data_IF_907510039395
#
_entry.id   IF_907510039395
#
_cell.length_a   1.000
_cell.length_b   1.000
_cell.length_c   1.000
_cell.angle_alpha   90.00
_cell.angle_beta   90.00
_cell.angle_gamma   90.00
#
_symmetry.space_group_name_H-M   'P 1'
#
loop_
_entity.id
_entity.type
_entity.pdbx_description
1 polymer ?
#
# COMPACT_ATOMS: atom_id res chain seq x y z
N UNK A 1 -16.30 14.13 -6.60
CA UNK A 1 -14.60 14.49 -6.85
C UNK A 1 -14.88 15.26 -8.48
N UNK A 2 -14.75 16.87 -8.51
CA UNK A 2 -14.81 17.32 -9.75
C UNK A 2 -13.89 16.59 -10.73
N UNK A 3 -14.74 16.41 -12.17
CA UNK A 3 -13.89 16.33 -13.41
C UNK A 3 -12.68 16.83 -13.42
N UNK A 4 -11.42 15.98 -13.54
CA UNK A 4 -10.27 16.79 -14.27
C UNK A 4 -9.12 17.12 -12.87
N UNK A 5 -9.42 16.59 -11.56
CA UNK A 5 -8.99 17.47 -10.21
C UNK A 5 -7.43 16.96 -10.56
N UNK A 6 -7.02 15.72 -11.30
CA UNK A 6 -5.39 15.76 -11.36
C UNK A 6 -4.83 16.52 -12.25
N UNK A 7 -5.51 17.50 -13.51
CA UNK A 7 -5.40 18.75 -14.14
C UNK A 7 -4.75 19.82 -12.84
N UNK A 8 -5.74 19.57 -11.98
CA UNK A 8 -5.55 20.95 -10.92
C UNK A 8 -3.91 19.96 -9.91
N UNK A 9 -3.92 19.25 -10.13
CA UNK A 9 -2.85 18.43 -9.16
C UNK A 9 -1.57 18.49 -9.70
N UNK A 10 -1.61 17.76 -11.07
CA UNK A 10 -0.03 17.41 -11.50
C UNK A 10 0.56 18.74 -12.71
N UNK A 11 -0.54 19.69 -13.16
CA UNK A 11 -0.69 20.51 -14.46
C UNK A 11 -0.46 19.58 -15.52
N UNK A 12 -0.78 18.26 -15.71
CA UNK A 12 -0.67 17.31 -16.53
C UNK A 12 -2.05 16.50 -16.78
N UNK A 13 -2.32 15.96 -17.88
CA UNK A 13 -3.84 15.16 -18.26
C UNK A 13 -2.80 13.56 -18.47
N UNK A 14 -2.63 12.62 -17.45
CA UNK A 14 -2.27 11.20 -17.91
C UNK A 14 -3.18 10.38 -18.26
N UNK A 15 -5.09 10.51 -17.59
CA UNK A 15 -5.74 9.80 -18.01
C UNK A 15 -6.42 9.19 -19.06
N UNK A 16 -6.27 10.44 -19.99
CA UNK A 16 -6.27 10.58 -21.56
C UNK A 16 -5.53 9.45 -22.31
N UNK A 17 -4.25 9.38 -21.72
CA UNK A 17 -3.12 8.42 -22.20
C UNK A 17 -3.42 7.13 -21.32
N UNK A 18 -3.29 6.91 -20.14
CA UNK A 18 -4.48 5.58 -19.61
C UNK A 18 -5.84 4.95 -20.07
N UNK A 19 -6.77 5.78 -20.68
CA UNK A 19 -7.58 4.91 -21.26
C UNK A 19 -7.50 4.42 -22.24
N UNK A 20 -6.02 5.22 -23.27
CA UNK A 20 -5.89 4.59 -24.36
C UNK A 20 -4.68 3.53 -24.60
N UNK A 21 -4.53 3.30 -23.19
CA UNK A 21 -3.65 2.08 -23.11
C UNK A 21 -3.29 1.24 -23.49
N UNK A 22 -2.63 0.19 -23.68
CA UNK A 22 -2.92 -1.38 -24.37
C UNK A 22 -3.22 -2.32 -22.93
N UNK A 23 -2.80 -2.00 -21.66
CA UNK A 23 -2.48 -2.75 -20.09
C UNK A 23 -4.21 -2.89 -19.62
N UNK A 24 -4.94 -3.77 -19.43
CA UNK A 24 -6.24 -3.81 -19.05
C UNK A 24 -6.41 -3.43 -18.02
N UNK A 25 -5.31 -3.54 -16.99
CA UNK A 25 -5.41 -3.16 -15.62
C UNK A 25 -5.67 -1.58 -15.26
N UNK A 26 -4.50 -1.40 -15.99
CA UNK A 26 -4.12 0.26 -16.01
C UNK A 26 -5.46 0.94 -16.08
N UNK A 27 -6.20 0.33 -17.30
CA UNK A 27 -7.59 1.57 -17.74
C UNK A 27 -8.63 0.87 -16.92
N UNK A 28 -8.81 -0.68 -16.09
CA UNK A 28 -9.62 -0.85 -15.46
C UNK A 28 -9.68 0.16 -13.90
N UNK A 29 -8.25 0.25 -13.26
CA UNK A 29 -8.14 0.99 -12.37
C UNK A 29 -8.46 2.50 -12.51
N UNK A 30 -7.84 2.79 -14.06
CA UNK A 30 -8.18 4.27 -14.27
C UNK A 30 -10.27 4.59 -13.78
N UNK A 31 -10.11 3.81 -14.86
CA UNK A 31 -11.77 4.25 -14.77
C UNK A 31 -12.69 4.00 -13.43
N UNK A 32 -12.37 2.70 -12.83
CA UNK A 32 -13.00 2.48 -11.28
C UNK A 32 -12.53 3.85 -10.30
N UNK A 33 -11.17 3.48 -10.15
CA UNK A 33 -10.66 4.22 -9.16
C UNK A 33 -10.42 5.59 -8.96
N UNK A 34 -10.26 6.29 -10.19
CA UNK A 34 -9.79 7.55 -10.72
C UNK A 34 -10.76 8.50 -10.82
N UNK A 35 -11.70 7.75 -12.05
CA UNK A 35 -12.70 8.49 -12.69
C UNK A 35 -14.13 7.94 -12.09
N UNK A 36 -13.90 7.07 -10.91
CA UNK A 36 -15.60 6.49 -10.24
C UNK A 36 -16.58 5.31 -11.04
N UNK A 37 -16.00 5.15 -11.92
CA UNK A 37 -17.02 4.28 -12.73
C UNK A 37 -17.27 3.25 -11.86
N UNK A 38 -19.12 3.58 -12.02
CA UNK A 38 -19.78 2.00 -11.65
C UNK A 38 -18.85 0.10 -11.88
N UNK A 39 -18.68 -0.06 -11.24
CA UNK A 39 -18.49 -1.70 -11.63
C UNK A 39 -19.66 -2.38 -12.53
N UNK A 40 -20.73 -1.77 -13.07
CA UNK A 40 -21.77 -2.80 -14.05
C UNK A 40 -21.71 -1.32 -15.32
N UNK A 41 -20.76 -0.29 -15.41
CA UNK A 41 -20.56 0.07 -16.73
C UNK A 41 -20.06 -0.84 -18.00
N UNK A 42 -20.58 -0.42 -18.81
CA UNK A 42 -20.30 -1.50 -19.90
C UNK A 42 -18.84 -1.75 -20.21
N UNK A 43 -17.88 -0.31 -19.98
CA UNK A 43 -16.68 -0.59 -20.64
C UNK A 43 -15.42 -0.79 -19.64
N UNK A 44 -16.13 -0.77 -18.03
CA UNK A 44 -15.34 -1.53 -17.09
C UNK A 44 -15.65 -2.74 -17.04
N UNK A 45 -16.81 -3.68 -17.26
CA UNK A 45 -17.44 -4.63 -17.55
C UNK A 45 -16.57 -5.42 -18.92
N UNK A 46 -16.03 -4.33 -19.62
CA UNK A 46 -15.65 -5.14 -20.58
C UNK A 46 -14.00 -5.09 -20.90
N UNK A 47 -13.57 -4.39 -19.76
CA UNK A 47 -11.72 -4.04 -19.63
C UNK A 47 -11.73 -5.28 -18.47
N UNK A 48 -12.61 -5.54 -17.65
CA UNK A 48 -12.30 -6.67 -16.69
C UNK A 48 -12.49 -8.02 -17.26
N UNK A 49 -13.30 -8.26 -18.17
CA UNK A 49 -13.11 -9.09 -18.79
C UNK A 49 -11.28 -9.18 -19.50
N UNK A 50 -11.24 -8.68 -20.30
CA UNK A 50 -9.75 -8.47 -21.16
C UNK A 50 -8.45 -8.62 -20.09
N UNK A 51 -8.71 -7.95 -18.49
CA UNK A 51 -7.72 -8.64 -17.53
C UNK A 51 -7.42 -10.20 -17.51
N UNK A 52 -8.67 -10.45 -17.73
CA UNK A 52 -9.00 -12.23 -17.32
C UNK A 52 -8.06 -12.74 -18.48
N UNK A 53 -7.98 -12.01 -19.81
CA UNK A 53 -7.70 -12.65 -20.83
C UNK A 53 -6.02 -12.36 -20.66
N UNK A 54 -5.50 -11.61 -19.69
CA UNK A 54 -4.39 -11.06 -20.15
C UNK A 54 -3.04 -11.71 -19.56
N UNK A 55 -1.90 -12.07 -20.57
CA UNK A 55 -1.12 -12.60 -19.84
C UNK A 55 -0.10 -11.75 -18.95
N UNK A 56 0.06 -10.98 -18.65
CA UNK A 56 0.67 -10.05 -17.37
C UNK A 56 -0.21 -10.63 -15.99
N UNK A 57 -1.91 -10.89 -16.23
CA UNK A 57 -2.70 -11.24 -14.78
C UNK A 57 -2.42 -13.15 -14.94
N UNK A 58 -2.48 -13.73 -16.20
CA UNK A 58 -1.72 -14.99 -15.72
C UNK A 58 -0.74 -15.56 -15.26
N UNK A 59 0.54 -14.24 -15.55
CA UNK A 59 2.14 -14.35 -15.17
C UNK A 59 1.66 -14.23 -13.58
N UNK A 60 1.10 -13.11 -13.14
CA UNK A 60 1.00 -13.42 -11.92
C UNK A 60 -0.06 -14.16 -10.90
N UNK A 61 -0.85 -14.74 -11.46
CA UNK A 61 -1.88 -16.15 -11.04
C UNK A 61 -1.08 -17.33 -11.11
N UNK A 62 -0.40 -17.16 -12.23
CA UNK A 62 1.18 -18.57 -11.55
C UNK A 62 1.93 -18.81 -10.97
N UNK A 63 1.94 -17.49 -10.20
CA UNK A 63 3.21 -17.28 -9.48
C UNK A 63 2.59 -17.40 -7.91
N UNK A 64 0.85 -17.80 -7.76
CA UNK A 64 0.20 -18.70 -6.55
C UNK A 64 0.54 -19.60 -6.24
N UNK A 65 1.76 -19.66 -5.12
CA UNK A 65 2.39 -21.02 -4.37
C UNK A 65 1.00 -21.83 -3.57
N UNK A 66 1.81 -22.99 -3.38
CA UNK A 66 1.18 -23.31 -1.51
C UNK A 66 1.82 -22.51 -0.66
N UNK A 67 1.10 -21.88 0.04
CA UNK A 67 0.86 -21.60 1.49
C UNK A 67 1.65 -22.44 2.16
N UNK A 68 1.73 -23.39 2.49
CA UNK A 68 1.63 -24.77 3.32
C UNK A 68 3.18 -25.52 2.93
N UNK A 69 3.65 -25.32 1.70
CA UNK A 69 4.88 -25.47 1.09
C UNK A 69 6.27 -25.07 1.86
N UNK A 70 5.86 -24.48 2.94
CA UNK A 70 7.22 -23.36 3.33
C UNK A 70 8.06 -22.52 2.27
N UNK A 71 7.86 -22.62 0.77
CA UNK A 71 8.70 -21.56 -0.02
C UNK A 71 8.28 -20.27 0.31
N UNK A 72 6.91 -20.20 1.02
CA UNK A 72 6.50 -19.06 0.40
C UNK A 72 6.78 -17.52 1.08
N UNK A 73 8.26 -17.72 2.14
CA UNK A 73 9.00 -16.59 2.60
C UNK A 73 10.30 -15.92 2.07
N UNK A 74 9.75 -15.33 0.99
CA UNK A 74 10.81 -14.42 0.63
C UNK A 74 11.08 -13.38 1.15
N UNK A 75 10.52 -13.38 2.40
CA UNK A 75 10.64 -11.64 3.37
C UNK A 75 9.00 -10.93 3.30
N UNK A 76 8.69 -10.74 3.99
CA UNK A 76 7.32 -9.79 3.77
C UNK A 76 7.60 -8.22 2.85
N UNK A 77 8.65 -8.41 3.09
CA UNK A 77 8.91 -6.87 1.91
C UNK A 77 8.93 -7.30 0.19
N UNK A 78 8.80 -8.32 -0.16
CA UNK A 78 8.75 -8.79 -1.03
C UNK A 78 7.53 -8.99 -1.86
N UNK A 79 7.33 -9.09 -3.27
CA UNK A 79 5.89 -8.78 -4.16
C UNK A 79 5.72 -10.20 -4.41
N UNK A 80 6.33 -11.15 -4.01
CA UNK A 80 6.03 -12.71 -3.92
C UNK A 80 5.54 -13.15 -2.68
N UNK A 81 5.82 -12.50 -1.89
CA UNK A 81 4.87 -13.00 -0.35
C UNK A 81 3.37 -12.84 -0.97
N UNK A 82 3.64 -14.19 -1.02
CA UNK A 82 1.98 -14.29 -1.33
C UNK A 82 0.64 -13.11 -0.82
N UNK A 83 0.51 -13.01 0.51
CA UNK A 83 -0.11 -12.13 0.27
C UNK A 83 -0.07 -10.49 -0.01
N UNK A 84 1.23 -10.30 -0.24
CA UNK A 84 1.60 -9.14 -1.76
C UNK A 84 1.41 -9.45 -2.78
N UNK A 85 1.23 -10.47 -3.26
CA UNK A 85 0.93 -11.22 -4.74
C UNK A 85 -0.29 -10.74 -4.92
N UNK A 86 -1.13 -11.25 -3.43
CA UNK A 86 -2.58 -11.28 -3.66
C UNK A 86 -3.37 -9.90 -3.41
N UNK A 87 -2.74 -9.25 -2.69
CA UNK A 87 -2.83 -7.25 -3.02
C UNK A 87 -2.70 -6.93 -4.45
N UNK A 88 -1.45 -7.33 -5.25
CA UNK A 88 -1.40 -7.02 -6.27
C UNK A 88 -2.16 -7.17 -7.59
N UNK A 89 -3.10 -8.69 -7.33
CA UNK A 89 -3.78 -9.00 -8.24
C UNK A 89 -5.15 -8.56 -7.90
N UNK A 90 -5.61 -8.21 -6.54
CA UNK A 90 -6.77 -7.31 -6.86
C UNK A 90 -6.77 -5.95 -6.79
N UNK A 91 -5.60 -5.19 -7.18
CA UNK A 91 -5.08 -3.97 -7.50
C UNK A 91 -5.15 -4.06 -9.16
N UNK A 92 -5.18 -5.76 -9.94
CA UNK A 92 -4.93 -5.42 -11.30
C UNK A 92 -6.76 -5.58 -11.54
N UNK A 93 -7.50 -5.54 -10.50
CA UNK A 93 -9.18 -6.06 -10.64
C UNK A 93 -9.52 -7.42 -10.73
N UNK A 94 -8.30 -8.80 -9.84
CA UNK A 94 -8.67 -9.92 -10.10
C UNK A 94 -9.79 -10.43 -8.39
N UNK A 95 -10.60 -11.01 -9.09
CA UNK A 95 -11.76 -11.25 -7.82
C UNK A 95 -11.65 -12.66 -7.37
N UNK A 96 -11.85 -12.83 -6.35
CA UNK A 96 -12.15 -14.30 -5.72
C UNK A 96 -12.71 -15.41 -6.66
N UNK A 97 -13.50 -14.82 -6.91
CA UNK A 97 -14.43 -16.39 -8.16
C UNK A 97 -13.83 -16.19 -9.84
N UNK A 98 -12.52 -15.71 -9.88
CA UNK A 98 -12.14 -15.54 -10.98
C UNK A 98 -11.22 -16.91 -11.49
N UNK A 99 -10.55 -17.22 -10.35
CA UNK A 99 -9.73 -18.49 -10.56
C UNK A 99 -9.53 -19.59 -9.37
N UNK A 100 -9.75 -20.71 -9.74
CA UNK A 100 -9.82 -21.46 -8.67
C UNK A 100 -8.27 -21.48 -7.46
N UNK A 101 -7.33 -21.31 -8.37
CA UNK A 101 -6.31 -21.03 -7.20
C UNK A 101 -6.54 -20.02 -6.58
N UNK A 102 -6.73 -18.53 -6.37
CA UNK A 102 -7.03 -17.94 -5.19
C UNK A 102 -7.89 -18.52 -4.45
N UNK A 103 -9.47 -19.49 -4.73
CA UNK A 103 -9.37 -19.76 -3.33
C UNK A 103 -8.97 -21.00 -2.47
N UNK A 104 -8.11 -21.51 -3.37
CA UNK A 104 -6.86 -22.55 -2.98
C UNK A 104 -6.13 -22.14 -1.93
N UNK A 105 -5.25 -20.79 -2.49
CA UNK A 105 -4.43 -19.75 -1.19
C UNK A 105 -5.14 -19.41 0.01
N UNK A 106 -6.54 -18.95 -0.12
CA UNK A 106 -7.21 -18.38 0.57
C UNK A 106 -7.50 -19.39 1.70
N UNK A 107 -8.19 -20.26 1.44
CA UNK A 107 -8.30 -21.58 2.51
C UNK A 107 -7.26 -22.07 3.10
N UNK A 108 -6.08 -22.27 2.14
CA UNK A 108 -4.47 -22.36 2.89
C UNK A 108 -3.98 -21.56 4.31
N UNK A 109 -4.42 -19.90 3.58
CA UNK A 109 -4.56 -19.03 5.20
C UNK A 109 -5.47 -19.15 6.10
N UNK A 110 -6.36 -19.48 5.69
CA UNK A 110 -7.45 -19.67 6.79
C UNK A 110 -7.14 -20.78 7.90
N UNK A 111 -6.44 -21.56 7.05
CA UNK A 111 -6.22 -23.09 8.31
C UNK A 111 -5.20 -22.21 9.01
N UNK A 112 -4.35 -21.73 8.84
CA UNK A 112 -3.40 -21.37 9.77
C UNK A 112 -3.26 -20.41 10.86
N UNK A 113 -4.69 -19.94 11.79
CA UNK A 113 -4.08 -19.14 12.65
C UNK A 113 -4.27 -19.41 13.83
N UNK A 114 -3.50 -19.00 15.09
CA UNK A 114 -2.75 -19.11 16.14
C UNK A 114 -4.38 -19.25 17.24
N UNK A 115 -4.34 -19.74 18.24
CA UNK A 115 -5.51 -19.67 19.24
C UNK A 115 -5.71 -18.05 19.98
N UNK A 116 -5.19 -17.48 19.63
CA UNK A 116 -4.81 -15.89 20.22
C UNK A 116 -5.55 -14.90 18.68
N UNK A 117 -5.92 -15.79 17.48
CA UNK A 117 -6.60 -15.39 16.64
C UNK A 117 -5.78 -14.72 15.41
N UNK A 118 -4.29 -14.67 15.86
CA UNK A 118 -3.27 -14.09 14.76
C UNK A 118 -3.16 -14.85 13.74
N UNK A 119 -2.94 -14.33 12.47
CA UNK A 119 -2.67 -15.30 11.22
C UNK A 119 -1.26 -15.71 11.17
N UNK A 120 -0.72 -17.18 11.04
CA UNK A 120 0.14 -17.28 11.21
C UNK A 120 0.79 -17.19 9.37
N UNK A 121 2.44 -16.92 9.24
CA UNK A 121 3.42 -17.49 8.25
C UNK A 121 4.24 -18.50 8.43
N UNK A 122 4.46 -19.18 7.35
CA UNK A 122 5.71 -20.10 7.53
C UNK A 122 6.95 -19.71 6.96
N UNK A 123 8.25 -19.69 7.87
CA UNK A 123 9.62 -19.57 7.37
C UNK A 123 10.43 -19.70 8.39
N UNK A 124 11.48 -18.87 7.38
CA UNK A 124 12.52 -18.83 8.36
C UNK A 124 13.53 -16.97 8.33
N UNK A 125 13.69 -16.49 9.14
CA UNK A 125 14.37 -15.32 9.20
C UNK A 125 15.94 -15.73 9.30
N UNK A 126 16.51 -14.95 9.33
CA UNK A 126 18.11 -14.72 9.78
C UNK A 126 18.59 -15.48 10.76
N UNK A 127 19.62 -16.67 10.76
CA UNK A 127 20.11 -17.19 11.61
C UNK A 127 18.78 -18.45 12.29
N UNK A 128 17.73 -18.98 11.93
CA UNK A 128 16.93 -19.87 11.97
C UNK A 128 17.33 -21.29 11.62
N UNK A 129 17.86 -22.19 12.06
CA UNK A 129 18.51 -23.48 10.82
C UNK A 129 16.84 -23.91 10.44
N UNK A 130 15.69 -24.08 10.77
CA UNK A 130 14.22 -24.96 10.21
C UNK A 130 13.18 -23.42 10.34
N UNK A 131 12.58 -23.17 8.96
CA UNK A 131 11.03 -22.76 9.05
C UNK A 131 10.30 -23.04 10.05
N UNK A 132 9.19 -21.90 10.85
CA UNK A 132 8.40 -22.50 11.54
C UNK A 132 7.11 -21.19 11.28
N UNK A 133 6.02 -22.24 11.68
CA UNK A 133 4.52 -20.82 11.93
C UNK A 133 4.39 -20.11 12.78
N UNK A 134 5.03 -18.77 12.14
CA UNK A 134 4.74 -17.66 13.61
C UNK A 134 3.93 -16.35 12.73
N UNK A 135 3.44 -15.46 13.72
CA UNK A 135 2.43 -14.30 13.75
C UNK A 135 3.38 -13.41 13.99
N UNK A 136 4.24 -12.65 12.68
CA UNK A 136 4.87 -11.67 13.19
C UNK A 136 3.73 -10.60 12.91
N UNK A 137 3.59 -9.14 13.65
CA UNK A 137 2.20 -8.57 13.49
C UNK A 137 2.13 -8.26 11.71
N UNK A 138 3.76 -7.47 11.36
CA UNK A 138 3.63 -7.49 9.89
C UNK A 138 2.98 -8.00 8.83
N UNK A 139 3.14 -9.52 9.07
CA UNK A 139 2.56 -10.50 8.28
C UNK A 139 1.50 -10.87 9.09
N UNK A 140 0.95 -11.03 9.84
CA UNK A 140 -0.45 -11.33 10.14
C UNK A 140 -1.29 -10.29 9.67
N UNK A 141 -1.11 -9.15 9.82
CA UNK A 141 -1.82 -7.90 9.10
C UNK A 141 -1.91 -8.72 7.51
N UNK A 142 -0.53 -8.85 6.82
CA UNK A 142 -0.77 -8.22 5.37
C UNK A 142 -1.64 -9.72 5.00
N UNK A 143 -1.50 -10.96 6.00
CA UNK A 143 -2.67 -12.05 5.38
C UNK A 143 -3.85 -11.73 5.64
N UNK A 144 -4.50 -11.11 7.02
CA UNK A 144 -5.87 -10.36 6.78
C UNK A 144 -5.63 -9.18 6.13
N UNK A 145 -5.18 -8.74 5.81
CA UNK A 145 -5.81 -7.34 4.46
C UNK A 145 -5.85 -8.75 3.09
N UNK A 146 -4.92 -9.27 2.96
CA UNK A 146 -5.62 -10.35 1.77
C UNK A 146 -6.79 -10.61 1.59
N UNK A 147 -7.12 -11.35 2.94
CA UNK A 147 -8.40 -12.36 3.10
C UNK A 147 -9.57 -10.87 3.02
N UNK A 148 -9.08 -10.11 3.58
CA UNK A 148 -10.60 -9.16 3.66
C UNK A 148 -10.91 -8.32 2.34
N UNK A 149 -10.17 -8.48 1.56
CA UNK A 149 -9.89 -8.23 0.03
C UNK A 149 -10.62 -8.73 -1.20
N UNK A 150 -10.40 -10.33 -0.36
CA UNK A 150 -10.64 -11.02 -1.38
C UNK A 150 -12.30 -11.68 -0.41
N UNK A 151 -13.12 -10.85 -0.29
CA UNK A 151 -14.40 -10.94 0.30
C UNK A 151 -14.53 -11.86 1.76
N UNK A 152 -13.28 -12.51 2.55
CA UNK A 152 -13.56 -12.81 3.67
C UNK A 152 -13.57 -12.42 5.08
N UNK A 153 -14.16 -10.99 4.45
CA UNK A 153 -14.75 -10.71 5.87
C UNK A 153 -15.71 -10.86 6.87
N UNK A 154 -16.66 -11.63 6.46
CA UNK A 154 -17.70 -12.34 7.57
C UNK A 154 -16.89 -13.72 7.76
N UNK A 155 -15.69 -14.12 7.64
CA UNK A 155 -15.03 -15.66 7.94
C UNK A 155 -15.22 -15.11 9.49
N UNK A 156 -15.33 -16.14 10.55
CA UNK A 156 -15.13 -15.90 11.96
C UNK A 156 -13.41 -15.94 12.12
N UNK A 157 -12.77 -16.63 11.57
CA UNK A 157 -11.30 -16.46 11.41
C UNK A 157 -10.69 -15.03 11.48
N UNK A 158 -11.78 -14.51 10.23
CA UNK A 158 -10.79 -13.00 10.12
C UNK A 158 -11.81 -11.79 11.12
N UNK A 159 -12.64 -12.36 11.43
CA UNK A 159 -13.19 -11.44 12.75
C UNK A 159 -12.34 -11.52 13.88
N UNK A 160 -12.05 -12.95 14.16
CA UNK A 160 -11.10 -13.02 15.53
C UNK A 160 -9.63 -12.28 15.44
N UNK A 161 -8.76 -12.31 13.81
CA UNK A 161 -8.02 -12.05 13.77
C UNK A 161 -7.77 -10.25 13.70
N UNK A 162 -9.03 -9.68 13.34
CA UNK A 162 -9.86 -8.02 13.32
C UNK A 162 -10.01 -7.60 14.59
N UNK A 163 -10.46 -8.62 15.83
CA UNK A 163 -10.66 -8.06 16.57
C UNK A 163 -8.95 -8.03 17.79
N UNK A 164 -8.43 -9.45 17.65
CA UNK A 164 -6.79 -9.68 17.78
C UNK A 164 -5.73 -8.31 17.59
N UNK A 165 -6.07 -7.73 16.31
CA UNK A 165 -5.28 -6.38 15.60
C UNK A 165 -6.11 -5.15 16.44
N UNK A 166 -7.26 -5.00 16.59
CA UNK A 166 -7.57 -3.92 17.30
C UNK A 166 -7.48 -4.35 19.25
N UNK A 167 -7.38 -4.69 19.79
CA UNK A 167 -6.77 -5.33 21.14
C UNK A 167 -5.51 -5.22 21.05
N UNK A 168 -4.38 -4.99 20.11
CA UNK A 168 -3.52 -4.97 20.18
C UNK A 168 -2.74 -3.05 19.88
N UNK A 169 -3.49 -2.51 19.38
CA UNK A 169 -3.59 -1.25 19.60
C UNK A 169 -2.88 -0.64 21.06
N UNK A 170 -1.91 -0.06 20.74
CA UNK A 170 -1.14 0.60 22.45
C UNK A 170 -1.06 2.22 21.86
N UNK A 171 -1.44 2.39 23.77
CA UNK A 171 -0.58 4.13 23.49
C UNK A 171 0.36 3.91 24.20
N UNK A 172 1.11 4.65 23.58
CA UNK A 172 2.67 5.45 23.42
C UNK A 172 3.05 6.54 23.34
N UNK A 173 4.36 7.01 24.06
CA UNK A 173 4.76 7.72 24.28
C UNK A 173 4.57 8.84 23.24
N UNK A 174 4.82 8.03 21.74
CA UNK A 174 4.21 8.64 20.35
C UNK A 174 2.86 9.18 20.01
N UNK A 175 1.86 8.58 21.02
CA UNK A 175 0.45 8.72 20.56
C UNK A 175 0.03 7.11 19.91
N UNK A 176 -0.98 6.64 20.36
CA UNK A 176 -1.58 5.27 19.59
C UNK A 176 -1.22 4.88 18.46
N UNK A 177 -1.13 3.82 18.87
CA UNK A 177 -0.41 2.63 17.85
C UNK A 177 0.12 1.44 18.06
N UNK A 178 0.58 1.05 16.73
CA UNK A 178 1.13 -1.00 17.15
C UNK A 178 2.50 -0.68 16.78
N UNK A 179 3.10 -1.75 17.95
CA UNK A 179 4.22 -2.20 18.03
C UNK A 179 4.61 -3.30 17.45
N UNK A 180 5.75 -3.14 17.28
CA UNK A 180 6.97 -4.58 16.93
C UNK A 180 6.91 -5.21 17.68
N UNK A 181 5.68 -6.49 18.44
CA UNK A 181 6.21 -7.19 19.22
C UNK A 181 6.49 -8.52 18.44
N UNK A 182 7.59 -9.28 18.89
CA UNK A 182 8.37 -10.50 18.67
C UNK A 182 6.78 -11.68 18.98
N UNK A 183 7.10 -12.26 17.63
CA UNK A 183 6.25 -14.02 18.10
C UNK A 183 7.43 -14.70 18.98
N UNK A 184 6.70 -15.29 19.80
CA UNK A 184 7.59 -16.36 20.69
C UNK A 184 8.47 -16.96 20.34
N UNK A 185 7.97 -18.09 19.17
CA UNK A 185 8.22 -19.19 17.73
C UNK A 185 9.84 -18.67 17.53
N UNK A 186 9.73 -17.58 16.77
CA UNK A 186 11.11 -16.80 16.49
C UNK A 186 11.59 -15.40 17.11
N UNK A 187 11.43 -15.28 18.19
CA UNK A 187 11.78 -14.00 19.10
C UNK A 187 12.50 -12.52 18.29
N UNK A 188 12.22 -13.20 17.15
CA UNK A 188 12.26 -11.60 16.12
C UNK A 188 11.60 -10.59 16.36
N UNK A 189 12.59 -9.31 16.33
CA UNK A 189 11.67 -7.97 16.59
C UNK A 189 12.69 -6.96 15.09
N UNK A 190 11.57 -6.27 14.48
CA UNK A 190 11.86 -5.41 13.92
C UNK A 190 13.36 -4.37 14.61
N UNK A 191 14.22 -3.46 13.69
CA UNK A 191 14.85 -2.78 14.13
C UNK A 191 14.41 -1.47 14.95
N UNK A 192 13.27 -1.09 14.81
CA UNK A 192 12.75 -0.15 15.66
C UNK A 192 13.10 0.03 17.38
N UNK A 193 12.93 1.29 18.05
CA UNK A 193 12.80 0.88 19.07
C UNK A 193 12.12 0.51 19.96
N UNK A 194 12.23 -0.61 21.15
CA UNK A 194 11.10 -1.51 21.94
C UNK A 194 9.42 -0.93 21.94
N UNK A 195 9.61 0.53 22.56
CA UNK A 195 8.23 1.43 23.17
C UNK A 195 7.91 2.12 22.06
N UNK A 196 8.67 2.06 20.85
CA UNK A 196 8.09 3.40 19.57
C UNK A 196 6.86 2.69 18.95
N UNK A 197 5.66 2.83 18.49
CA UNK A 197 5.08 2.77 17.51
C UNK A 197 5.98 2.62 16.11
N UNK A 198 5.59 0.44 15.93
CA UNK A 198 6.26 0.48 14.78
C UNK A 198 5.43 1.04 13.19
N UNK A 199 6.25 2.01 12.42
CA UNK A 199 5.17 2.85 11.39
C UNK A 199 4.75 1.68 10.74
N UNK A 200 5.31 0.83 10.15
CA UNK A 200 5.00 -0.28 9.12
C UNK A 200 3.61 -1.03 10.21
N UNK A 201 3.97 -1.95 10.79
CA UNK A 201 2.54 -2.20 11.72
C UNK A 201 1.60 -1.51 11.38
N UNK A 202 1.69 -0.23 11.95
CA UNK A 202 0.67 0.43 12.11
C UNK A 202 0.15 0.89 10.71
N UNK A 203 1.09 0.80 9.51
CA UNK A 203 -0.04 1.58 8.35
C UNK A 203 -1.01 0.26 7.98
N UNK A 204 -0.12 -1.16 8.17
CA UNK A 204 -0.82 -2.33 7.78
C UNK A 204 -1.89 -2.21 8.20
N UNK A 205 -1.91 -2.55 9.48
CA UNK A 205 -3.15 -2.38 10.64
C UNK A 205 -4.06 -1.67 10.09
N UNK A 206 -3.77 -0.10 9.62
CA UNK A 206 -4.71 1.13 9.00
C UNK A 206 -5.74 0.55 7.86
N UNK A 207 -4.68 0.07 6.98
CA UNK A 207 -5.16 -0.51 5.78
C UNK A 207 -6.13 -1.66 5.74
N UNK A 208 -6.01 -2.81 7.00
CA UNK A 208 -6.95 -3.83 6.73
C UNK A 208 -8.29 -2.80 7.22
N UNK A 209 -8.31 -2.24 8.37
CA UNK A 209 -9.40 -1.19 8.57
C UNK A 209 -9.89 -0.44 7.44
N UNK A 210 -9.29 -0.45 6.96
CA UNK A 210 -9.39 0.89 5.66
C UNK A 210 -10.43 0.00 4.35
N UNK A 211 -10.91 -1.28 4.90
CA UNK A 211 -11.64 -1.94 3.83
C UNK A 211 -12.96 -2.65 4.89
N UNK A 212 -12.63 -2.78 5.73
CA UNK A 212 -13.85 -2.98 6.89
C UNK A 212 -14.84 -1.72 6.49
N UNK A 213 -16.45 -1.86 6.90
CA UNK A 213 -17.46 -1.19 6.80
C UNK A 213 -17.06 -0.07 7.90
N UNK A 214 -17.38 1.32 7.52
CA UNK A 214 -16.59 2.23 8.72
C UNK A 214 -17.55 2.07 9.59
N UNK A 215 -18.85 1.60 9.96
CA UNK A 215 -19.65 1.71 11.33
C UNK A 215 -19.12 0.23 11.99
N UNK A 216 -17.94 -1.16 11.70
CA UNK A 216 -17.85 -1.65 12.40
C UNK A 216 -16.18 -1.54 12.79
N UNK A 217 -15.95 -0.33 12.07
CA UNK A 217 -14.43 -0.05 12.56
C UNK A 217 -13.92 0.07 13.77
N UNK A 218 -13.41 -0.21 14.48
CA UNK A 218 -13.01 0.02 16.13
C UNK A 218 -12.31 1.22 16.39
N UNK A 219 -12.51 1.95 17.66
CA UNK A 219 -11.80 2.84 18.06
C UNK A 219 -10.58 3.52 18.07
N UNK A 220 -9.91 4.76 18.29
CA UNK A 220 -8.65 5.12 18.22
C UNK A 220 -8.40 4.77 16.68
N UNK A 221 -8.67 4.01 15.50
CA UNK A 221 -7.97 4.23 14.15
C UNK A 221 -7.67 5.96 13.71
N UNK A 222 -8.52 6.93 13.55
CA UNK A 222 -8.25 8.19 13.25
C UNK A 222 -6.89 8.53 14.08
N UNK A 223 -6.61 8.13 15.41
CA UNK A 223 -5.29 8.88 16.52
C UNK A 223 -4.15 8.21 15.96
N UNK A 224 -4.18 6.87 15.78
CA UNK A 224 -3.33 6.15 15.38
C UNK A 224 -2.51 6.53 13.90
N UNK A 225 -3.72 7.02 12.73
CA UNK A 225 -3.31 7.71 11.46
C UNK A 225 -2.93 8.79 12.09
N UNK A 226 -3.71 9.92 13.02
CA UNK A 226 -2.24 11.19 13.55
C UNK A 226 -1.39 10.95 14.35
N UNK A 227 -1.12 9.70 14.67
CA UNK A 227 0.50 9.54 15.64
C UNK A 227 1.25 9.23 13.84
N UNK A 228 0.91 8.30 13.04
CA UNK A 228 1.84 8.57 12.08
C UNK A 228 1.94 10.36 11.55
N UNK A 229 1.11 10.30 10.97
CA UNK A 229 1.31 12.26 10.77
C UNK A 229 2.25 12.74 11.48
N UNK A 230 2.30 12.34 13.11
CA UNK A 230 3.45 13.34 13.82
C UNK A 230 4.51 12.75 14.07
N UNK A 231 4.91 11.48 13.48
CA UNK A 231 5.94 10.22 13.26
C UNK A 231 6.78 10.87 11.84
N UNK A 232 5.71 11.41 11.06
CA UNK A 232 6.26 12.63 9.57
C UNK A 232 6.65 14.11 9.99
N UNK A 233 6.20 14.61 11.16
CA UNK A 233 6.59 15.70 11.35
C UNK A 233 8.14 15.63 11.59
N UNK A 234 8.19 14.64 12.80
CA UNK A 234 9.33 14.56 13.77
C UNK A 234 10.14 13.59 12.68
N UNK A 235 10.09 13.57 11.95
CA UNK A 235 10.89 12.64 11.40
C UNK A 235 12.92 12.48 10.74
N UNK A 236 12.86 14.23 11.30
CA UNK A 236 14.13 14.92 10.90
C UNK A 236 15.15 14.47 12.37
N UNK A 237 14.37 14.53 13.31
CA UNK A 237 14.63 14.23 15.12
C UNK A 237 14.55 12.84 15.42
N UNK A 238 13.38 12.75 15.37
CA UNK A 238 13.35 10.96 15.41
C UNK A 238 13.71 10.03 14.90
N UNK A 239 13.85 9.94 13.77
CA UNK A 239 14.47 9.14 12.69
C UNK A 239 14.20 7.94 12.79
N UNK A 240 12.59 7.72 12.68
CA UNK A 240 11.68 6.21 12.65
C UNK A 240 12.35 5.54 11.76
N UNK A 241 12.17 4.29 12.07
CA UNK A 241 13.17 3.11 10.63
C UNK A 241 12.67 3.41 9.70
N UNK A 242 12.90 3.26 8.69
CA UNK A 242 12.67 3.82 7.10
C UNK A 242 11.71 4.28 6.51
N UNK A 243 11.22 4.97 7.88
CA UNK A 243 9.86 6.28 7.62
C UNK A 243 10.25 8.02 7.37
N UNK A 244 9.87 8.03 6.33
CA UNK A 244 9.88 9.55 6.02
C UNK A 244 11.27 9.92 5.03
N UNK A 245 12.11 8.98 4.87
CA UNK A 245 13.49 9.50 4.81
C UNK A 245 13.65 8.13 3.64
N UNK A 246 14.67 8.34 2.85
CA UNK A 246 15.23 7.63 1.75
C UNK A 246 15.06 7.51 0.43
N UNK A 247 15.09 7.19 -0.46
CA UNK A 247 14.46 6.76 -1.82
C UNK A 247 13.68 5.66 -1.73
N UNK A 248 13.54 4.51 -1.35
CA UNK A 248 12.84 3.68 -1.50
C UNK A 248 11.62 4.01 -0.16
N UNK A 249 11.52 4.84 0.80
CA UNK A 249 10.23 5.28 1.36
C UNK A 249 9.34 6.30 0.26
N UNK A 250 10.32 7.30 -0.42
CA UNK A 250 9.88 8.52 -1.11
C UNK A 250 9.08 7.82 -2.73
N UNK A 251 9.87 7.08 -2.97
CA UNK A 251 9.51 6.13 -4.51
C UNK A 251 9.18 5.27 -4.89
N UNK A 252 8.72 4.38 -3.61
CA UNK A 252 8.55 2.86 -3.50
C UNK A 252 9.84 1.84 -4.66
N UNK A 253 9.46 0.42 -4.48
CA UNK A 253 10.06 -0.08 -5.53
C UNK A 253 8.97 -0.92 -5.84
N UNK A 254 9.08 -1.10 -7.07
CA UNK A 254 8.26 -1.54 -7.60
C UNK A 254 8.08 -3.38 -8.53
N UNK A 255 6.90 -4.11 -8.07
CA UNK A 255 5.57 -2.94 -7.57
C UNK A 255 4.85 -2.68 -6.32
N UNK A 256 4.80 -1.35 -5.85
CA UNK A 256 5.18 -1.00 -4.70
C UNK A 256 3.87 -1.66 -3.67
N UNK A 257 3.95 -2.60 -3.19
CA UNK A 257 3.13 -3.69 -2.33
C UNK A 257 3.83 -3.54 -0.81
N UNK A 258 5.26 -3.09 -0.61
CA UNK A 258 5.72 -2.49 0.84
C UNK A 258 5.72 -1.35 0.91
N UNK A 259 5.92 -1.20 2.19
CA UNK A 259 5.60 0.26 2.81
C UNK A 259 6.91 1.40 2.41
N UNK A 260 5.93 2.50 1.88
CA UNK A 260 6.55 3.67 0.98
C UNK A 260 5.64 4.33 1.02
N UNK A 261 5.48 6.09 0.91
CA UNK A 261 4.91 6.87 1.09
C UNK A 261 3.58 6.53 -0.08
N UNK A 262 3.29 5.81 -1.15
CA UNK A 262 2.08 5.34 -2.01
C UNK A 262 1.54 4.51 -0.56
N UNK A 263 1.81 3.62 -0.01
CA UNK A 263 1.08 2.32 0.85
C UNK A 263 0.54 3.09 2.06
N UNK A 264 1.17 4.13 2.69
CA UNK A 264 1.44 5.43 3.68
C UNK A 264 -0.18 6.26 3.26
N UNK A 265 -0.08 6.70 1.90
CA UNK A 265 -1.06 7.16 1.11
C UNK A 265 -2.46 6.39 1.42
N UNK A 266 -2.37 5.45 0.61
CA UNK A 266 -3.48 4.47 0.77
C UNK A 266 -4.45 4.39 2.07
N UNK A 267 -3.51 4.01 2.91
CA UNK A 267 -4.21 3.64 4.05
C UNK A 267 -4.81 5.14 4.70
N UNK A 268 -4.04 5.96 4.31
CA UNK A 268 -4.50 7.62 4.80
C UNK A 268 -5.68 8.14 4.74
N UNK A 269 -5.89 7.35 3.22
CA UNK A 269 -7.21 8.12 2.40
C UNK A 269 -8.40 7.53 2.81
N UNK A 270 -8.13 6.32 3.69
CA UNK A 270 -9.73 6.10 4.71
C UNK A 270 -10.16 6.59 5.91
N UNK A 271 -9.28 7.44 5.79
CA UNK A 271 -9.35 8.30 7.10
C UNK A 271 -9.91 10.02 6.68
N UNK A 272 -10.49 10.61 6.13
CA UNK A 272 -10.67 11.89 5.58
C UNK A 272 -10.72 12.75 6.88
N UNK A 273 -11.08 12.39 7.74
CA UNK A 273 -11.17 13.74 9.16
C UNK A 273 -9.68 14.15 9.65
N UNK A 274 -8.59 13.64 8.73
CA UNK A 274 -7.46 13.68 9.15
C UNK A 274 -7.01 15.16 7.73
N UNK A 275 -7.81 15.65 6.99
CA UNK A 275 -7.79 16.79 6.22
C UNK A 275 -8.97 17.84 5.34
N UNK A 276 -10.42 17.22 5.89
CA UNK A 276 -11.64 17.59 5.26
C UNK A 276 -12.48 18.61 7.02
N UNK A 277 -13.56 19.06 6.72
CA UNK A 277 -13.97 19.68 7.90
C UNK A 277 -13.47 20.67 9.10
N UNK A 278 -13.07 19.93 10.79
CA UNK A 278 -12.30 20.73 11.36
C UNK A 278 -11.24 19.75 11.53
N UNK A 279 -10.39 19.54 10.36
CA UNK A 279 -9.15 18.91 10.55
C UNK A 279 -7.64 19.69 11.07
N UNK A 280 -7.34 18.66 12.38
CA UNK A 280 -6.43 20.10 12.59
C UNK A 280 -5.47 20.64 11.40
N UNK A 281 -5.29 21.86 11.59
CA UNK A 281 -4.22 22.77 10.45
C UNK A 281 -3.08 21.82 10.20
N UNK A 282 -2.19 21.59 11.26
CA UNK A 282 -1.00 20.40 11.08
C UNK A 282 -1.15 18.89 11.04
N UNK A 283 -2.21 18.53 10.93
CA UNK A 283 -2.65 17.05 10.18
C UNK A 283 -3.03 17.46 8.77
N UNK A 284 -3.49 18.28 8.38
CA UNK A 284 -4.01 18.72 6.89
C UNK A 284 -2.65 19.15 6.24
N UNK A 285 -1.79 19.53 6.77
CA UNK A 285 -0.27 19.93 6.38
C UNK A 285 0.20 18.90 6.15
N UNK A 286 0.61 17.98 6.89
CA UNK A 286 1.11 17.07 6.84
C UNK A 286 0.69 15.59 6.01
N UNK A 287 -0.09 15.90 5.26
CA UNK A 287 -1.37 14.67 4.20
C UNK A 287 -0.65 15.60 3.39
N UNK A 288 -0.70 16.66 3.09
CA UNK A 288 -0.35 17.72 1.67
C UNK A 288 0.84 17.64 1.14
N UNK A 289 1.90 17.36 2.60
CA UNK A 289 3.58 17.23 2.21
C UNK A 289 3.67 15.93 2.04
N UNK A 290 2.86 14.83 2.74
CA UNK A 290 3.27 13.74 1.97
C UNK A 290 2.67 12.99 0.19
N UNK A 291 1.25 13.96 0.09
CA UNK A 291 1.34 13.91 -1.42
C UNK A 291 2.04 14.82 -2.47
N UNK A 292 2.20 15.77 -1.37
CA UNK A 292 3.70 16.36 -2.38
C UNK A 292 4.75 15.66 -2.62
N UNK A 293 5.22 14.94 -1.74
CA UNK A 293 6.56 14.53 -1.69
C UNK A 293 6.56 12.91 -2.55
N UNK A 294 5.38 12.27 -2.45
CA UNK A 294 4.73 11.08 -3.70
C UNK A 294 4.91 11.69 -4.68
N UNK A 295 4.13 12.80 -5.32
CA UNK A 295 4.35 13.40 -7.04
C UNK A 295 5.40 13.50 -7.24
N UNK A 296 6.40 14.45 -6.31
CA UNK A 296 7.88 14.85 -6.47
C UNK A 296 8.86 13.79 -6.74
N UNK A 297 8.85 12.91 -5.89
CA UNK A 297 9.84 11.88 -6.47
C UNK A 297 9.17 10.55 -7.16
N UNK A 298 7.95 10.57 -7.79
CA UNK A 298 7.58 9.39 -8.49
C UNK A 298 7.01 9.86 -9.82
N UNK A 299 5.64 11.28 -9.95
CA UNK A 299 5.49 11.73 -11.48
C UNK A 299 6.44 12.63 -11.94
N UNK A 300 6.65 12.59 -13.41
CA UNK A 300 7.09 13.29 -14.11
C UNK A 300 6.23 14.53 -14.69
N UNK A 301 7.01 15.50 -14.98
CA UNK A 301 6.18 16.40 -16.00
C UNK A 301 5.13 16.23 -16.61
N UNK A 302 4.85 15.43 -17.12
CA UNK A 302 3.65 14.94 -18.21
C UNK A 302 2.72 13.79 -17.50
N UNK A 303 2.70 13.58 -15.81
CA UNK A 303 1.83 13.46 -15.18
C UNK A 303 1.90 11.53 -15.07
N UNK A 304 3.09 11.28 -16.25
CA UNK A 304 3.33 9.80 -15.38
C UNK A 304 4.25 9.04 -14.40
N UNK A 305 4.54 8.03 -14.60
CA UNK A 305 5.05 7.29 -13.29
C UNK A 305 6.02 6.24 -14.53
N UNK A 306 7.40 6.56 -13.96
CA UNK A 306 8.27 5.75 -14.50
C UNK A 306 9.01 5.13 -13.26
N UNK A 307 8.99 4.09 -12.84
CA UNK A 307 9.91 3.14 -11.98
C UNK A 307 10.82 3.85 -11.69
N UNK A 308 11.63 4.16 -10.67
CA UNK A 308 13.14 4.58 -10.48
C UNK A 308 13.70 3.33 -9.77
N UNK A 309 13.01 2.28 -9.03
CA UNK A 309 13.60 0.63 -8.72
C UNK A 309 12.43 -0.64 -8.96
N UNK A 310 12.74 -1.54 -9.10
CA UNK A 310 11.83 -2.48 -9.70
C UNK A 310 12.44 -3.62 -8.70
N UNK A 311 11.33 -4.75 -8.44
CA UNK A 311 12.13 -6.09 -8.19
C UNK A 311 12.09 -7.11 -9.03
N UNK A 312 13.02 -7.43 -9.30
CA UNK A 312 13.65 -9.18 -10.56
C UNK A 312 12.82 -9.42 -10.37
N UNK A 313 12.38 -10.22 -11.75
CA UNK A 313 11.13 -11.33 -11.96
C UNK A 313 9.82 -10.41 -12.40
N UNK A 314 10.08 -9.65 -12.74
CA UNK A 314 8.53 -8.59 -13.16
C UNK A 314 8.62 -7.94 -14.38
N UNK A 315 9.82 -8.02 -14.68
CA UNK A 315 10.49 -7.46 -16.37
C UNK A 315 9.21 -7.15 -17.45
N UNK A 316 8.16 -8.22 -17.50
CA UNK A 316 7.63 -8.62 -18.49
C UNK A 316 5.93 -7.49 -17.90
N UNK A 317 6.01 -6.84 -17.01
CA UNK A 317 4.99 -5.98 -16.77
C UNK A 317 5.49 -4.50 -16.79
N UNK A 318 4.73 -3.78 -16.92
CA UNK A 318 5.23 -2.11 -17.19
C UNK A 318 5.62 -1.45 -16.00
N UNK A 319 5.29 -2.11 -15.26
CA UNK A 319 6.30 -1.19 -13.73
C UNK A 319 7.55 -2.46 -13.35
N UNK A 320 7.96 -3.09 -14.32
CA UNK A 320 9.12 -3.83 -14.19
C UNK A 320 10.22 -3.40 -15.04
N UNK A 321 9.81 -1.89 -15.08
CA UNK A 321 10.81 -1.46 -16.10
C UNK A 321 11.12 0.08 -15.90
N UNK A 322 12.34 0.35 -15.76
CA UNK A 322 13.16 1.55 -15.13
C UNK A 322 13.56 3.05 -16.11
N UNK A 323 13.10 2.45 -17.35
CA UNK A 323 13.70 3.76 -18.62
C UNK A 323 12.14 3.83 -19.29
N UNK A 324 10.90 3.44 -19.18
CA UNK A 324 9.79 4.36 -19.84
C UNK A 324 8.61 4.24 -19.01
N UNK A 325 7.39 4.96 -18.62
CA UNK A 325 6.21 5.29 -18.23
C UNK A 325 5.26 3.86 -17.99
N UNK A 326 5.20 3.05 -17.43
CA UNK A 326 4.31 2.62 -16.69
C UNK A 326 2.77 2.88 -16.44
N UNK A 327 1.68 2.33 -17.25
CA UNK A 327 0.30 2.85 -16.59
C UNK A 327 0.09 2.24 -15.77
N UNK A 328 0.49 0.75 -15.19
CA UNK A 328 -0.39 0.83 -13.92
C UNK A 328 0.05 1.59 -12.75
N UNK A 329 1.43 1.79 -12.84
CA UNK A 329 2.36 2.57 -12.00
C UNK A 329 1.62 4.06 -11.54
N UNK A 330 1.24 4.68 -12.77
CA UNK A 330 0.50 5.91 -12.99
C UNK A 330 -0.96 5.63 -12.56
N UNK A 331 -1.28 5.00 -13.14
CA UNK A 331 -3.21 4.70 -12.50
C UNK A 331 -3.31 4.40 -11.14
N UNK A 332 -2.23 3.85 -10.46
CA UNK A 332 -2.14 3.25 -8.72
C UNK A 332 -1.89 4.60 -8.16
N UNK A 333 -0.86 5.55 -8.81
CA UNK A 333 -0.60 6.99 -8.09
C UNK A 333 -1.82 7.87 -7.99
N UNK A 334 -2.13 8.21 -9.18
CA UNK A 334 -3.62 8.85 -9.54
C UNK A 334 -4.64 8.32 -8.20
N UNK A 335 -5.20 7.10 -8.43
CA UNK A 335 -5.95 6.13 -7.58
C UNK A 335 -5.79 6.51 -5.98
N UNK A 336 -4.85 6.42 -5.32
CA UNK A 336 -3.70 7.06 -4.48
C UNK A 336 -4.07 8.24 -3.81
N UNK A 337 -3.68 9.23 -5.06
CA UNK A 337 -4.05 10.73 -4.91
C UNK A 337 -5.76 11.02 -4.68
N UNK A 338 -6.53 10.25 -5.68
CA UNK A 338 -7.88 11.06 -5.50
C UNK A 338 -8.37 11.17 -4.27
N UNK A 339 -8.41 10.52 -3.16
CA UNK A 339 -8.90 10.74 -2.31
C UNK A 339 -8.44 12.36 -1.56
N UNK A 340 -7.38 12.77 -1.89
CA UNK A 340 -6.83 14.03 -1.77
C UNK A 340 -7.03 15.11 -2.62
N UNK A 341 -7.84 15.05 -3.85
CA UNK A 341 -8.28 16.17 -5.11
C UNK A 341 -8.13 17.61 -4.32
N UNK A 342 -9.34 17.52 -3.01
CA UNK A 342 -9.18 18.76 -2.24
C UNK A 342 -8.60 19.50 -1.73
N UNK A 343 -7.40 18.82 -1.63
CA UNK A 343 -6.12 19.21 -1.05
C UNK A 343 -5.28 19.73 -1.95
N UNK A 344 -5.53 20.01 -3.44
CA UNK A 344 -4.67 20.29 -4.41
C UNK A 344 -3.81 21.29 -4.22
N UNK A 345 -4.58 22.55 -4.19
CA UNK A 345 -3.86 24.16 -3.31
C UNK A 345 -2.96 23.85 -2.45
N UNK A 346 -2.71 23.31 -1.27
CA UNK A 346 -2.01 22.58 -0.57
C UNK A 346 -0.98 22.24 -0.19
N UNK A 347 -1.05 20.97 -1.84
CA UNK A 347 -0.28 20.23 -1.67
C UNK A 347 1.12 20.81 -3.14
N UNK A 348 0.67 21.69 -4.04
CA UNK A 348 1.15 22.77 -4.89
C UNK A 348 2.07 23.84 -3.89
N UNK A 349 1.22 24.47 -2.87
CA UNK A 349 2.29 25.31 -2.16
C UNK A 349 3.48 24.53 -1.30
N UNK A 350 3.42 23.32 -1.15
CA UNK A 350 4.64 22.25 -0.73
C UNK A 350 5.81 22.78 -1.37
N UNK A 351 7.01 22.92 -0.77
CA UNK A 351 8.68 23.04 -1.33
C UNK A 351 8.84 21.57 -1.51
N UNK A 352 9.22 20.68 -2.38
CA UNK A 352 9.31 19.05 -2.21
C UNK A 352 11.10 19.75 -1.70
N UNK A 353 11.30 20.04 -2.15
CA UNK A 353 12.97 20.37 -1.72
C UNK A 353 13.10 20.16 -0.33
N UNK A 354 12.72 21.26 0.52
CA UNK A 354 12.46 21.20 1.81
C UNK A 354 11.76 19.80 2.91
N UNK A 355 11.32 19.07 2.07
CA UNK A 355 10.78 17.33 2.26
C UNK A 355 12.50 16.56 2.31
N UNK A 356 13.36 16.80 2.10
CA UNK A 356 14.73 16.34 1.79
C UNK A 356 15.34 16.14 3.15
N UNK A 357 15.65 14.62 3.27
CA UNK A 357 16.55 14.54 4.78
C UNK A 357 17.67 15.67 4.72
N UNK A 358 17.76 16.04 5.97
CA UNK A 358 18.79 16.23 6.61
C UNK A 358 19.99 15.17 6.82
N UNK A 359 20.71 15.27 6.28
CA UNK A 359 22.26 14.35 5.87
C UNK A 359 21.89 13.50 5.40
N UNK A 360 22.23 12.59 3.91
CA UNK A 360 22.60 11.44 3.30
C UNK A 360 21.18 10.73 2.72
N UNK A 361 20.91 11.19 1.60
CA UNK A 361 19.81 10.48 1.24
C UNK A 361 19.80 11.31 -0.77
N UNK A 362 20.46 10.05 -1.22
CA UNK A 362 20.97 10.55 -2.37
C UNK A 362 19.63 10.23 -3.65
N UNK A 363 18.29 10.61 -3.29
CA UNK A 363 17.03 10.74 -3.76
C UNK A 363 17.05 11.89 -4.23
N UNK A 364 17.19 12.95 -5.44
CA UNK A 364 16.78 14.19 -6.11
C UNK A 364 15.20 14.22 -6.38
N UNK A 365 14.44 15.07 -6.36
CA UNK A 365 13.27 15.02 -6.96
C UNK A 365 13.54 15.07 -8.31
N UNK A 366 12.03 14.65 -9.15
CA UNK A 366 12.23 14.39 -10.78
C UNK A 366 11.98 15.97 -11.50
N UNK A 367 13.62 16.54 -11.76
CA UNK A 367 13.82 17.48 -12.56
C UNK A 367 13.10 17.92 -13.31
N UNK A 368 12.22 19.30 -13.38
CA UNK A 368 11.77 19.74 -14.58
C UNK A 368 12.25 19.62 -15.94
N UNK A 369 11.79 19.18 -16.92
CA UNK A 369 12.28 18.99 -18.43
C UNK A 369 12.31 20.76 -18.54
N UNK A 370 13.07 20.72 -18.85
CA UNK A 370 14.12 22.31 -19.72
C UNK A 370 13.66 22.13 -20.93
N UNK A 371 12.59 22.64 -21.50
CA UNK A 371 12.14 22.47 -22.57
C UNK A 371 13.55 23.22 -24.03
N UNK A 372 13.52 22.42 -24.63
CA UNK A 372 14.26 22.54 -25.86
C UNK A 372 13.26 22.49 -27.02
#
# INVERSE_FOLDING_TARGET
MTDGWWIDLLDADPVSWLLACDEPAARWMTMTRVLGRADDDRQVVATRAAILADAATEDLLGRLGDWEAGDAIGGHNSPRYLPNLLVLLDEFGVHRADDPRLEAVLQAMLRHQSDDGRFLSFGSLRGMEEPVWAALPCDAHAVADALVRFGAVNDPRVHAALDQISAALADTAQGPGWLCVPDPAVAFRGPGRKADVCPQVTVEALRVFARVPAAERPAGLLEAARTLLCLWRDRGERRPYMFGHGAQFKAGKWPATWYCALTLLEALGAYPALWTGAAQAADRRAVAELCACLIAYTVSPDGTVTPRSCYKGFEQHSFGHKKRPSPFATARVLAVLAPFADLAPDIRAVDPRALGSAKGGTGSPVPPKTGR
#
